data_IF_947793062159
#
_entry.id   IF_947793062159
#
_cell.length_a   1.000
_cell.length_b   1.000
_cell.length_c   1.000
_cell.angle_alpha   90.00
_cell.angle_beta   90.00
_cell.angle_gamma   90.00
#
_symmetry.space_group_name_H-M   'P 1'
#
loop_
_entity.id
_entity.type
_entity.pdbx_description
1 polymer ?
#
# COMPACT_ATOMS: atom_id res chain seq x y z
N UNK A 1 -20.16 59.57 -11.83
CA UNK A 1 -18.85 59.77 -11.44
C UNK A 1 -18.56 58.58 -10.57
N UNK A 2 -18.94 57.15 -10.37
CA UNK A 2 -17.85 56.22 -10.98
C UNK A 2 -16.51 55.94 -10.58
N UNK A 3 -16.39 54.92 -10.21
CA UNK A 3 -16.33 53.75 -10.66
C UNK A 3 -16.40 52.86 -9.48
N UNK A 4 -17.31 51.66 -9.84
CA UNK A 4 -17.57 50.36 -9.07
C UNK A 4 -15.97 49.80 -8.77
N UNK A 5 -15.44 49.49 -7.26
CA UNK A 5 -14.38 48.49 -6.69
C UNK A 5 -15.43 47.45 -6.20
N UNK A 6 -15.62 46.40 -7.59
CA UNK A 6 -16.01 44.82 -7.06
C UNK A 6 -16.08 44.60 -5.76
N UNK A 7 -17.08 43.76 -5.65
CA UNK A 7 -17.64 42.29 -4.94
C UNK A 7 -16.10 41.65 -5.66
N UNK A 8 -15.38 41.23 -4.44
CA UNK A 8 -14.39 40.11 -4.72
C UNK A 8 -15.35 38.66 -4.21
N UNK A 9 -15.94 38.16 -4.65
CA UNK A 9 -16.32 36.88 -4.56
C UNK A 9 -16.02 35.58 -3.47
N UNK A 10 -17.06 35.57 -2.79
CA UNK A 10 -17.04 34.32 -2.24
C UNK A 10 -17.51 33.36 -3.02
N UNK A 11 -15.87 33.13 -3.37
CA UNK A 11 -15.93 31.87 -4.54
C UNK A 11 -14.75 30.87 -3.94
N UNK A 12 -14.94 29.66 -3.54
CA UNK A 12 -14.42 28.47 -2.41
C UNK A 12 -12.78 29.12 -2.96
N UNK A 13 -12.03 28.96 -1.93
CA UNK A 13 -10.59 28.43 -1.83
C UNK A 13 -10.93 26.69 -2.08
N UNK A 14 -11.07 26.45 -3.79
CA UNK A 14 -10.99 25.19 -4.13
C UNK A 14 -8.98 25.00 -3.84
N UNK A 15 -8.87 24.74 -3.18
CA UNK A 15 -7.28 24.21 -2.47
C UNK A 15 -6.86 23.20 -3.47
N UNK A 16 -5.92 23.17 -4.20
CA UNK A 16 -5.52 22.73 -5.64
C UNK A 16 -4.60 21.59 -4.50
N UNK A 17 -5.17 20.87 -3.93
CA UNK A 17 -5.25 19.46 -3.21
C UNK A 17 -5.11 18.30 -4.35
N UNK A 18 -3.56 18.47 -4.89
CA UNK A 18 -3.63 17.53 -5.88
C UNK A 18 -3.71 15.94 -5.43
N UNK A 19 -4.71 15.05 -5.56
CA UNK A 19 -5.02 13.96 -4.99
C UNK A 19 -3.81 13.23 -4.44
N UNK A 20 -3.60 13.32 -2.79
CA UNK A 20 -2.37 12.60 -2.47
C UNK A 20 -3.19 10.95 -2.44
N UNK A 21 -2.76 10.21 -2.86
CA UNK A 21 -3.17 8.80 -3.36
C UNK A 21 -3.70 8.24 -1.75
N UNK A 22 -4.24 7.59 -1.64
CA UNK A 22 -4.71 6.75 -0.35
C UNK A 22 -4.04 5.71 -0.73
N UNK A 23 -3.63 4.78 0.75
CA UNK A 23 -3.02 3.94 0.49
C UNK A 23 -3.69 3.03 1.44
N UNK A 24 -3.56 1.16 1.91
CA UNK A 24 -3.90 0.48 3.28
C UNK A 24 -2.04 -0.23 3.88
N UNK A 25 -2.43 -0.39 5.00
CA UNK A 25 -1.71 -0.89 5.76
C UNK A 25 -1.90 -1.99 6.25
N UNK A 26 -1.12 -3.30 6.28
CA UNK A 26 -1.83 -4.58 6.98
C UNK A 26 -0.38 -5.21 7.50
N UNK A 27 -0.83 -6.08 8.51
CA UNK A 27 0.22 -6.93 9.03
C UNK A 27 0.34 -8.14 8.04
N UNK A 28 1.72 -8.32 7.56
CA UNK A 28 1.83 -9.98 6.92
C UNK A 28 2.13 -10.79 7.70
N UNK A 29 0.59 -11.60 8.06
CA UNK A 29 0.74 -12.59 9.57
C UNK A 29 1.04 -14.21 8.38
N UNK A 30 2.33 -14.41 9.36
CA UNK A 30 2.88 -15.63 8.35
C UNK A 30 3.86 -15.32 7.98
N UNK A 31 4.59 -14.36 7.63
CA UNK A 31 5.93 -13.81 6.89
C UNK A 31 6.51 -13.58 8.21
N UNK A 32 7.96 -14.13 7.88
CA UNK A 32 9.14 -13.64 9.00
C UNK A 32 10.04 -13.07 7.96
N UNK A 33 10.27 -12.89 7.04
CA UNK A 33 11.10 -12.43 5.73
C UNK A 33 10.15 -11.36 4.85
N UNK A 34 10.73 -10.41 4.24
CA UNK A 34 10.39 -9.78 3.12
C UNK A 34 10.49 -11.17 2.05
N UNK A 35 11.13 -12.03 1.95
CA UNK A 35 11.50 -12.81 1.31
C UNK A 35 10.71 -14.18 1.45
N UNK A 36 9.77 -14.28 2.74
CA UNK A 36 8.87 -15.09 2.20
C UNK A 36 7.64 -14.65 1.92
N UNK A 37 7.68 -12.96 1.65
CA UNK A 37 6.53 -12.22 0.74
C UNK A 37 6.32 -12.73 -0.63
N UNK A 38 7.91 -12.39 -1.22
CA UNK A 38 8.45 -12.59 -2.38
C UNK A 38 7.73 -13.79 -2.96
N UNK A 39 8.44 -14.88 -2.38
CA UNK A 39 7.97 -15.88 -2.66
C UNK A 39 6.75 -16.51 -2.77
N UNK A 40 5.77 -15.75 -1.84
CA UNK A 40 4.03 -16.07 -1.94
C UNK A 40 3.48 -15.42 -3.04
N UNK A 41 4.28 -14.34 -3.25
CA UNK A 41 3.84 -13.42 -4.18
C UNK A 41 4.06 -14.22 -5.71
N UNK A 42 5.10 -14.38 -5.79
CA UNK A 42 5.91 -14.89 -7.03
C UNK A 42 4.85 -16.93 -7.20
N UNK A 43 4.63 -17.02 -6.51
CA UNK A 43 3.91 -18.35 -6.84
C UNK A 43 2.40 -17.67 -7.29
N UNK A 44 1.98 -16.88 -6.02
CA UNK A 44 0.52 -16.74 -6.66
C UNK A 44 0.64 -16.38 -8.09
N UNK A 45 1.35 -15.15 -8.75
CA UNK A 45 1.26 -14.49 -10.08
C UNK A 45 1.49 -15.60 -10.76
N UNK A 46 2.35 -16.19 -10.35
CA UNK A 46 2.35 -18.03 -11.59
C UNK A 46 1.22 -18.81 -11.88
N UNK A 47 0.50 -18.28 -10.84
CA UNK A 47 -0.70 -19.39 -10.76
C UNK A 47 -2.05 -18.62 -11.54
N UNK A 48 -1.47 -17.11 -11.29
CA UNK A 48 -2.63 -16.31 -12.64
C UNK A 48 -2.16 -16.75 -13.75
N UNK A 49 -1.08 -16.53 -13.60
CA UNK A 49 -0.76 -16.74 -15.46
C UNK A 49 -1.37 -18.26 -15.81
N UNK A 50 -0.72 -19.59 -15.05
CA UNK A 50 -1.25 -21.00 -15.63
C UNK A 50 -2.44 -20.70 -15.64
N UNK A 51 -3.66 -19.76 -15.41
CA UNK A 51 -5.07 -19.79 -15.44
C UNK A 51 -5.39 -18.69 -16.59
N UNK A 52 -4.20 -18.27 -17.34
CA UNK A 52 -5.03 -17.37 -18.03
C UNK A 52 -4.96 -16.08 -18.02
N UNK A 53 -4.80 -15.42 -16.81
CA UNK A 53 -4.80 -13.97 -16.07
C UNK A 53 -3.90 -13.10 -16.01
N UNK A 54 -3.93 -12.25 -16.31
CA UNK A 54 -2.64 -11.50 -15.90
C UNK A 54 -1.97 -11.36 -14.96
N UNK A 55 -0.36 -11.52 -14.62
CA UNK A 55 0.15 -11.80 -13.72
C UNK A 55 -0.38 -10.17 -12.38
N UNK A 56 -1.14 -11.16 -10.79
CA UNK A 56 -1.78 -10.39 -9.71
C UNK A 56 -1.43 -11.23 -8.91
N UNK A 57 -1.77 -11.08 -7.67
CA UNK A 57 -1.98 -11.88 -6.36
C UNK A 57 -3.49 -11.29 -5.57
N UNK A 58 -4.07 -11.77 -5.08
CA UNK A 58 -5.53 -11.28 -4.15
C UNK A 58 -4.94 -11.95 -3.05
N UNK A 59 -5.27 -10.77 -2.32
CA UNK A 59 -5.41 -11.29 -0.52
C UNK A 59 -6.76 -10.94 0.07
N UNK A 60 -7.49 -11.80 0.59
CA UNK A 60 -9.06 -12.26 1.02
C UNK A 60 -9.11 -11.05 2.03
N UNK A 61 -9.87 -10.25 2.52
CA UNK A 61 -9.99 -10.20 3.98
C UNK A 61 -11.02 -9.77 3.89
N UNK A 62 -11.97 -9.75 5.43
CA UNK A 62 -13.58 -9.82 6.14
C UNK A 62 -13.93 -8.24 5.52
N UNK A 63 -12.95 -7.38 6.08
CA UNK A 63 -13.41 -5.69 5.95
C UNK A 63 -13.53 -5.28 4.32
N UNK A 64 -14.45 -4.58 4.03
CA UNK A 64 -14.17 -3.85 2.97
C UNK A 64 -14.08 -2.31 3.09
N UNK A 65 -12.90 -1.91 2.38
CA UNK A 65 -12.36 -0.21 2.26
C UNK A 65 -13.93 0.33 1.85
N UNK A 66 -14.12 1.38 2.25
CA UNK A 66 -15.22 2.42 2.02
C UNK A 66 -14.75 3.58 0.87
N UNK A 67 -13.52 3.56 0.83
CA UNK A 67 -12.82 5.04 -0.34
C UNK A 67 -12.30 3.93 -1.32
N UNK A 68 -13.20 3.14 -2.14
CA UNK A 68 -12.22 2.39 -3.02
C UNK A 68 -11.83 3.23 -4.00
N UNK A 69 -12.49 4.44 -4.60
CA UNK A 69 -12.10 5.08 -5.73
C UNK A 69 -10.62 5.78 -5.66
N UNK A 70 -10.72 6.33 -3.73
CA UNK A 70 -9.18 6.80 -3.63
C UNK A 70 -8.05 5.97 -3.29
N UNK A 71 -8.58 4.93 -3.23
CA UNK A 71 -7.62 3.76 -2.88
C UNK A 71 -6.88 3.29 -4.51
N UNK A 72 -7.46 3.13 -5.26
CA UNK A 72 -7.35 2.74 -7.09
C UNK A 72 -6.69 4.20 -7.47
N UNK A 73 -6.86 5.02 -7.10
CA UNK A 73 -6.60 6.11 -7.78
C UNK A 73 -4.76 6.30 -7.58
N UNK A 74 -4.32 5.30 -7.52
CA UNK A 74 -2.93 5.12 -7.31
C UNK A 74 -2.43 4.40 -5.62
N UNK A 75 -3.15 4.14 -5.11
CA UNK A 75 -3.25 3.61 -4.15
C UNK A 75 -2.52 2.57 -3.99
N UNK A 76 -1.40 1.88 -2.60
CA UNK A 76 -0.95 0.82 -2.89
C UNK A 76 -1.38 0.18 -1.13
N UNK A 77 -0.91 -1.26 -1.58
CA UNK A 77 -1.34 -2.29 0.14
C UNK A 77 0.18 -2.05 0.45
N UNK A 78 0.81 -1.71 1.79
CA UNK A 78 1.72 -2.06 2.05
C UNK A 78 1.78 -2.62 3.81
N UNK A 79 2.99 -3.96 3.49
CA UNK A 79 3.02 -4.72 4.31
C UNK A 79 4.00 -4.43 5.59
N UNK A 80 3.44 -5.02 6.84
CA UNK A 80 4.02 -5.26 8.27
C UNK A 80 4.67 -6.16 8.59
N UNK A 81 6.00 -6.60 8.59
CA UNK A 81 6.62 -7.89 8.98
C UNK A 81 7.28 -7.51 10.16
N UNK A 82 7.23 -8.44 10.65
CA UNK A 82 8.07 -8.35 12.39
C UNK A 82 7.72 -7.12 12.99
N UNK A 83 6.95 -6.35 13.09
CA UNK A 83 6.07 -4.79 13.43
C UNK A 83 7.51 -3.54 12.44
N UNK A 84 7.64 -3.90 11.45
CA UNK A 84 8.02 -3.28 10.57
C UNK A 84 7.71 -2.60 9.17
N UNK A 85 7.28 -2.12 8.32
CA UNK A 85 6.98 -1.87 7.06
C UNK A 85 7.98 -2.08 6.64
N UNK A 86 7.98 -2.71 5.38
CA UNK A 86 9.25 -3.43 4.64
C UNK A 86 9.05 -3.61 3.05
N UNK A 87 7.54 -3.47 2.39
CA UNK A 87 7.33 -3.71 1.02
C UNK A 87 5.87 -3.09 1.07
N UNK A 88 5.88 -2.73 -0.34
CA UNK A 88 4.25 -2.28 -0.89
C UNK A 88 4.25 -3.08 -1.75
N UNK A 89 2.83 -3.18 -2.25
CA UNK A 89 2.34 -3.21 -3.80
C UNK A 89 1.18 -3.00 -4.27
N UNK A 90 1.09 -2.38 -5.23
CA UNK A 90 0.43 -1.62 -6.21
C UNK A 90 -0.96 -2.25 -6.12
N UNK A 91 -2.29 -1.54 -5.65
CA UNK A 91 -3.34 -2.09 -5.50
C UNK A 91 -4.15 -1.89 -7.21
N UNK A 92 -4.56 -2.94 -7.49
CA UNK A 92 -5.36 -3.13 -9.23
C UNK A 92 -6.73 -3.03 -9.03
N UNK A 93 -7.18 -3.59 -7.89
CA UNK A 93 -8.87 -3.55 -7.97
C UNK A 93 -9.16 -4.08 -6.42
N UNK A 94 -10.41 -4.04 -5.92
CA UNK A 94 -10.93 -4.51 -4.88
C UNK A 94 -12.44 -5.12 -5.49
N UNK A 95 -12.46 -6.68 -4.99
CA UNK A 95 -13.93 -7.47 -5.77
C UNK A 95 -14.35 -7.65 -3.94
N UNK A 96 -15.56 -7.47 -4.07
CA UNK A 96 -16.14 -8.10 -2.86
C UNK A 96 -16.70 -9.16 -3.64
N UNK A 97 -17.30 -10.13 -2.83
CA UNK A 97 -17.66 -11.93 -2.85
C UNK A 97 -18.04 -11.98 -1.00
N UNK A 98 -18.85 -12.70 -1.67
CA UNK A 98 -19.63 -13.65 -0.54
C UNK A 98 -19.47 -14.92 -0.68
N UNK A 99 -18.94 -15.97 0.30
CA UNK A 99 -18.39 -17.14 0.67
C UNK A 99 -19.33 -18.49 0.85
N UNK A 100 -19.10 -19.07 0.33
CA UNK A 100 -19.23 -20.23 1.45
C UNK A 100 -19.97 -20.40 2.33
N UNK A 101 -19.80 -20.22 3.44
CA UNK A 101 -20.30 -19.67 4.28
C UNK A 101 -21.33 -18.36 5.00
N UNK A 102 -22.01 -17.69 3.60
CA UNK A 102 -22.49 -16.67 3.42
C UNK A 102 -21.95 -15.02 4.26
N UNK A 103 -20.18 -15.45 4.48
CA UNK A 103 -19.61 -14.33 4.80
C UNK A 103 -19.10 -13.57 3.97
N UNK A 104 -19.73 -11.89 4.24
CA UNK A 104 -19.06 -11.06 3.04
C UNK A 104 -17.58 -10.94 3.46
N UNK A 105 -16.74 -10.97 1.96
CA UNK A 105 -15.26 -10.45 2.67
C UNK A 105 -14.73 -9.95 0.76
N UNK A 106 -13.84 -9.10 1.03
CA UNK A 106 -13.23 -8.57 -0.37
C UNK A 106 -12.17 -9.19 -0.99
N UNK A 107 -11.44 -9.64 -2.38
CA UNK A 107 -10.09 -9.32 -2.75
C UNK A 107 -9.39 -8.47 -2.90
N UNK A 108 -8.54 -7.95 -1.78
CA UNK A 108 -7.54 -7.08 -2.50
C UNK A 108 -6.38 -7.49 -3.85
N UNK A 109 -6.93 -7.13 -4.91
CA UNK A 109 -6.00 -7.34 -5.55
C UNK A 109 -4.80 -6.52 -6.27
N UNK A 110 -3.98 -7.01 -6.04
CA UNK A 110 -2.44 -6.88 -6.14
C UNK A 110 -1.51 -7.23 -7.30
N UNK A 111 -0.60 -5.73 -7.94
CA UNK A 111 0.48 -6.14 -8.62
C UNK A 111 0.97 -6.80 -7.84
N UNK A 112 2.28 -7.88 -8.59
CA UNK A 112 2.93 -8.97 -8.68
C UNK A 112 4.57 -8.41 -8.00
N UNK A 113 4.38 -7.16 -8.41
CA UNK A 113 5.96 -6.12 -8.24
C UNK A 113 5.83 -5.74 -6.52
N UNK A 114 6.27 -6.86 -5.80
CA UNK A 114 7.19 -6.42 -4.17
C UNK A 114 8.14 -5.19 -4.12
N UNK A 115 7.44 -3.95 -4.01
CA UNK A 115 8.20 -2.90 -4.06
C UNK A 115 9.35 -2.63 -2.45
N UNK A 116 10.54 -3.00 -2.20
CA UNK A 116 10.96 -2.81 -0.83
C UNK A 116 11.08 -1.19 -0.87
N UNK A 117 10.60 -1.04 0.93
CA UNK A 117 10.76 0.27 1.47
C UNK A 117 11.53 0.67 2.22
N UNK A 118 11.78 1.79 3.17
CA UNK A 118 12.62 2.22 4.01
C UNK A 118 11.74 1.48 5.43
N UNK A 119 12.60 1.30 6.17
CA UNK A 119 11.56 0.35 7.28
C UNK A 119 11.08 1.76 8.22
N UNK A 120 9.60 1.34 8.44
CA UNK A 120 9.41 2.23 9.39
C UNK A 120 8.44 0.97 10.47
N UNK A 121 8.83 0.89 11.60
CA UNK A 121 8.25 0.49 12.95
C UNK A 121 6.62 1.18 12.90
N UNK A 122 5.85 -0.16 13.14
CA UNK A 122 4.64 -0.17 13.72
C UNK A 122 4.07 -1.26 14.35
N UNK A 123 2.96 -0.55 15.30
CA UNK A 123 2.62 -0.90 16.48
C UNK A 123 1.53 -1.93 15.90
N UNK A 124 1.06 -3.14 16.56
CA UNK A 124 0.40 -4.88 16.25
C UNK A 124 -1.07 -3.73 15.79
N UNK A 125 -1.72 -4.32 15.16
CA UNK A 125 -3.04 -4.08 14.87
C UNK A 125 -3.55 -5.24 13.83
N UNK A 126 -4.77 -4.46 14.25
CA UNK A 126 -6.09 -6.00 13.32
C UNK A 126 -6.42 -5.51 12.12
N UNK A 127 -6.59 -6.42 11.68
CA UNK A 127 -6.90 -6.10 9.45
C UNK A 127 -6.27 -5.37 8.92
N UNK A 128 -6.81 -4.10 8.13
CA UNK A 128 -6.09 -3.17 7.59
C UNK A 128 -6.56 -1.74 8.29
N UNK A 129 -5.70 -0.57 8.33
CA UNK A 129 -5.90 0.56 7.87
C UNK A 129 -5.64 1.54 6.64
N UNK A 130 -6.11 2.70 6.98
CA UNK A 130 -6.01 3.81 5.90
C UNK A 130 -4.41 3.80 6.23
N UNK A 131 -3.89 4.47 5.04
CA UNK A 131 -2.48 5.06 5.55
C UNK A 131 -2.37 6.22 4.56
N UNK A 132 -2.31 7.48 5.07
CA UNK A 132 -2.33 8.66 3.84
C UNK A 132 -0.98 8.76 3.14
N UNK A 133 -0.79 9.63 2.51
CA UNK A 133 0.11 9.43 1.68
C UNK A 133 1.38 10.24 2.69
N UNK A 134 1.45 11.15 3.43
CA UNK A 134 2.46 11.62 4.26
C UNK A 134 2.98 10.67 5.15
N UNK A 135 2.22 9.81 5.42
CA UNK A 135 2.81 8.79 6.25
C UNK A 135 3.51 7.29 5.53
N UNK A 136 3.48 7.05 4.10
CA UNK A 136 4.33 6.28 3.64
C UNK A 136 5.72 6.15 3.71
N UNK A 137 6.66 5.28 4.11
CA UNK A 137 7.54 5.30 3.80
C UNK A 137 8.15 5.40 2.02
N UNK A 138 9.77 5.57 2.06
CA UNK A 138 10.13 5.97 0.95
C UNK A 138 10.12 4.34 0.36
N UNK A 139 10.24 4.26 -1.29
CA UNK A 139 10.83 3.26 -1.95
C UNK A 139 12.20 3.05 -1.52
N UNK A 140 12.86 1.77 -1.12
CA UNK A 140 14.43 1.49 -1.08
C UNK A 140 14.78 1.99 -2.30
N UNK A 141 14.62 1.75 -3.04
CA UNK A 141 15.35 1.94 -4.49
C UNK A 141 15.19 3.42 -4.79
N UNK A 142 14.59 4.15 -4.14
CA UNK A 142 14.59 5.81 -3.91
C UNK A 142 16.04 6.39 -3.69
N UNK A 143 16.56 5.66 -2.84
CA UNK A 143 17.73 6.24 -2.14
C UNK A 143 18.79 6.64 -2.26
N UNK A 144 18.98 5.61 -3.46
CA UNK A 144 20.49 5.69 -4.10
C UNK A 144 21.39 5.59 -3.47
N UNK A 145 21.63 3.99 -3.28
CA UNK A 145 23.64 3.17 -3.22
C UNK A 145 22.85 2.47 -1.59
N UNK A 146 21.60 2.98 -1.37
CA UNK A 146 21.32 2.34 -0.29
C UNK A 146 20.61 0.26 -0.10
N UNK A 147 20.22 0.65 -2.01
CA UNK A 147 19.68 -0.73 -2.25
C UNK A 147 20.76 -1.72 -2.20
N UNK A 148 22.30 -1.04 -2.44
CA UNK A 148 23.07 -1.68 -2.95
C UNK A 148 23.63 -2.74 -1.75
N UNK A 149 23.45 -2.15 -0.45
CA UNK A 149 23.90 -2.75 0.61
C UNK A 149 23.60 -4.27 0.88
N UNK A 150 24.35 -4.96 1.59
CA UNK A 150 23.57 -6.45 2.05
C UNK A 150 22.40 -6.46 3.23
N UNK A 151 21.79 -6.71 2.96
CA UNK A 151 20.12 -7.39 3.49
C UNK A 151 20.18 -6.79 4.99
N UNK A 152 21.28 -7.52 5.69
CA UNK A 152 21.28 -7.56 7.38
C UNK A 152 21.50 -6.89 7.84
N UNK A 153 22.93 -5.63 6.85
CA UNK A 153 23.23 -4.14 7.46
C UNK A 153 21.95 -3.01 7.33
N UNK A 154 21.23 -3.32 5.70
CA UNK A 154 20.25 -2.27 6.08
C UNK A 154 18.77 -2.57 7.29
N UNK A 155 18.89 -3.84 7.64
CA UNK A 155 18.03 -4.04 8.27
C UNK A 155 18.44 -3.57 9.91
N UNK A 156 19.76 -3.87 10.34
CA UNK A 156 20.57 -3.13 11.29
C UNK A 156 20.36 -1.65 11.23
N UNK A 157 20.60 -0.95 10.04
CA UNK A 157 20.63 0.72 9.70
C UNK A 157 19.08 0.95 10.43
N UNK A 158 17.68 0.24 9.92
CA UNK A 158 16.43 0.84 9.73
C UNK A 158 15.80 0.55 11.46
N UNK A 159 16.55 -0.55 12.23
CA UNK A 159 16.34 -0.61 13.66
C UNK A 159 16.90 0.54 14.48
N UNK A 160 17.69 1.12 13.93
CA UNK A 160 18.24 2.51 14.77
C UNK A 160 17.71 3.15 14.20
N UNK A 161 16.90 3.25 13.15
CA UNK A 161 16.32 4.55 12.56
C UNK A 161 17.65 5.63 11.82
N UNK A 162 18.27 5.06 11.05
CA UNK A 162 19.39 5.49 10.27
C UNK A 162 18.96 5.50 8.37
N UNK A 163 17.74 4.59 8.39
CA UNK A 163 16.82 4.43 6.80
C UNK A 163 15.31 4.67 7.26
#
# INVERSE_FOLDING_TARGET
>A
MDVDSEKLDAAGQKDFNGVMALHLIKLCVGADSLEDLREWVSERAMNAIAAGLEPHTTHTTRMVPKRIDDLLDGGSLYWVIKGQVQARQKLLGIETFTDAEGIQRCRLILDPSVIETTGQPRRPFQGWRYLPQEDVPRDLDSLGGVAELPADLRRELSELGLL
#
